data_IF_784621425018
#
_entry.id   IF_784621425018
#
_cell.length_a   1.000
_cell.length_b   1.000
_cell.length_c   1.000
_cell.angle_alpha   90.00
_cell.angle_beta   90.00
_cell.angle_gamma   90.00
#
_symmetry.space_group_name_H-M   'P 1'
#
loop_
_entity.id
_entity.type
_entity.pdbx_description
1 polymer ?
#
# COMPACT_ATOMS: atom_id res chain seq x y z
N UNK A 1 -6.35 25.19 46.12
CA UNK A 1 -7.10 24.72 45.15
C UNK A 1 -6.62 25.90 43.05
N UNK A 2 -5.97 27.22 43.57
CA UNK A 2 -5.46 27.76 42.26
C UNK A 2 -4.23 26.81 41.62
N UNK A 3 -3.26 25.99 42.68
CA UNK A 3 -2.40 25.45 41.62
C UNK A 3 -2.50 24.22 40.93
N UNK A 4 -3.58 22.97 41.28
CA UNK A 4 -3.72 22.27 40.33
C UNK A 4 -4.49 22.74 39.26
N UNK A 5 -4.89 23.81 39.07
CA UNK A 5 -5.72 24.16 37.60
C UNK A 5 -4.52 24.64 36.48
N UNK A 6 -3.75 25.37 37.03
CA UNK A 6 -2.19 25.65 35.98
C UNK A 6 -1.47 24.14 35.40
N UNK A 7 -1.33 22.99 36.65
CA UNK A 7 -0.86 22.03 35.75
C UNK A 7 -2.00 21.06 34.30
N UNK A 8 -3.02 21.37 34.72
CA UNK A 8 -4.16 20.57 34.19
C UNK A 8 -4.27 21.78 32.70
N UNK A 9 -3.60 22.61 32.44
CA UNK A 9 -3.70 23.63 31.59
C UNK A 9 -2.53 23.42 30.61
N UNK A 10 -1.44 23.25 31.58
CA UNK A 10 -0.09 23.07 30.62
C UNK A 10 -0.31 21.80 29.77
N UNK A 11 -0.84 20.31 30.80
CA UNK A 11 -0.60 18.88 30.00
C UNK A 11 -1.76 19.24 28.80
N UNK A 12 -2.91 19.77 28.67
CA UNK A 12 -3.74 19.76 27.26
C UNK A 12 -3.36 20.97 26.37
N UNK A 13 -2.34 21.51 26.53
CA UNK A 13 -1.55 22.35 25.19
C UNK A 13 -0.40 21.44 24.77
N UNK A 14 -0.13 20.45 25.41
CA UNK A 14 0.67 20.11 24.95
C UNK A 14 0.46 18.32 24.12
N UNK A 15 -0.57 18.32 23.65
CA UNK A 15 -1.87 17.46 22.98
C UNK A 15 -1.99 17.94 22.07
N UNK A 16 -1.82 19.09 21.79
CA UNK A 16 -3.05 19.94 20.61
C UNK A 16 -2.19 19.96 19.66
N UNK A 17 -0.27 20.30 19.94
CA UNK A 17 1.03 20.32 19.07
C UNK A 17 1.38 18.75 18.32
N UNK A 18 0.31 18.24 18.23
CA UNK A 18 0.97 16.93 17.45
C UNK A 18 1.07 17.42 15.76
N UNK A 19 1.79 17.68 15.32
CA UNK A 19 2.65 18.27 13.91
C UNK A 19 1.42 17.25 13.07
N UNK A 20 0.23 18.29 12.26
CA UNK A 20 0.17 17.78 10.99
C UNK A 20 0.55 17.24 9.86
N UNK A 21 1.76 16.41 10.48
CA UNK A 21 2.94 16.22 8.96
C UNK A 21 1.82 14.95 8.85
N UNK A 22 2.26 14.87 7.18
CA UNK A 22 2.52 13.75 5.84
C UNK A 22 0.93 13.50 5.93
N UNK A 23 -0.16 13.87 5.31
CA UNK A 23 -0.72 13.22 4.60
C UNK A 23 -0.69 13.45 2.93
N UNK A 24 0.73 13.82 2.88
CA UNK A 24 1.26 13.52 1.33
C UNK A 24 2.26 12.56 1.59
N UNK A 25 2.07 11.50 0.37
CA UNK A 25 3.09 10.24 0.68
C UNK A 25 4.97 11.15 0.81
N UNK A 26 5.37 10.62 1.54
CA UNK A 26 6.94 10.98 2.04
C UNK A 26 7.56 9.76 1.28
N UNK A 27 8.80 9.88 1.22
CA UNK A 27 9.58 8.99 0.47
C UNK A 27 9.83 7.73 1.35
N UNK A 28 10.70 6.50 0.77
CA UNK A 28 10.93 5.76 1.15
C UNK A 28 11.70 5.68 2.50
N UNK A 29 11.12 5.45 3.79
CA UNK A 29 12.09 5.43 4.68
C UNK A 29 12.82 4.62 6.03
N UNK A 30 13.05 4.50 6.73
CA UNK A 30 13.61 3.27 7.41
C UNK A 30 12.67 3.42 9.12
N UNK A 31 11.95 2.52 9.15
CA UNK A 31 10.76 2.33 10.57
C UNK A 31 11.57 1.66 11.57
N UNK A 32 11.30 1.88 12.87
CA UNK A 32 11.14 0.73 13.76
C UNK A 32 9.90 0.65 13.93
N UNK A 33 9.37 -0.52 14.53
CA UNK A 33 8.05 -1.06 15.11
C UNK A 33 7.40 -1.17 14.48
N UNK A 34 6.30 -1.07 14.57
CA UNK A 34 4.86 -1.22 13.41
C UNK A 34 4.51 -2.74 12.92
N UNK A 35 4.29 -3.14 11.91
CA UNK A 35 3.80 -4.23 11.61
C UNK A 35 5.07 -5.15 10.49
N UNK A 36 5.92 -4.21 10.86
CA UNK A 36 7.33 -4.74 9.98
C UNK A 36 7.09 -5.56 8.95
N UNK A 37 8.50 -5.91 7.97
CA UNK A 37 8.32 -6.73 6.56
C UNK A 37 7.56 -8.47 6.61
N UNK A 38 6.21 -8.71 6.38
CA UNK A 38 5.97 -10.06 6.30
C UNK A 38 7.02 -11.01 5.36
N UNK A 39 6.68 -12.56 5.66
CA UNK A 39 8.27 -13.38 5.29
C UNK A 39 7.19 -13.54 4.05
N UNK A 40 7.77 -14.05 3.28
CA UNK A 40 7.36 -14.35 1.94
C UNK A 40 7.18 -16.52 2.12
N UNK A 41 8.32 -17.18 2.71
CA UNK A 41 8.08 -18.09 2.91
C UNK A 41 7.46 -18.71 4.04
N UNK A 42 7.67 -18.53 5.21
CA UNK A 42 6.57 -18.32 6.28
C UNK A 42 5.78 -17.64 6.74
N UNK A 43 4.21 -17.80 6.27
CA UNK A 43 3.09 -17.47 6.68
C UNK A 43 3.01 -16.85 7.88
N UNK A 44 2.23 -15.73 7.92
CA UNK A 44 2.51 -14.91 9.90
C UNK A 44 3.27 -14.47 10.05
N UNK A 45 4.70 -14.97 9.70
CA UNK A 45 5.75 -14.62 10.12
C UNK A 45 6.27 -13.22 9.83
N UNK A 46 6.78 -12.13 10.52
CA UNK A 46 7.14 -11.02 10.48
C UNK A 46 8.44 -10.59 10.88
N UNK A 47 9.30 -9.66 10.36
CA UNK A 47 10.56 -9.20 10.78
C UNK A 47 9.87 -7.59 11.24
N UNK A 48 10.59 -7.08 12.61
CA UNK A 48 10.45 -5.71 13.14
C UNK A 48 11.50 -5.28 13.59
N UNK A 49 12.04 -4.06 13.36
CA UNK A 49 13.05 -3.53 14.48
C UNK A 49 12.56 -2.28 15.25
N UNK A 50 13.10 -2.74 16.03
CA UNK A 50 12.73 -1.85 17.23
C UNK A 50 13.94 -1.35 18.35
N UNK A 51 13.93 -0.19 19.05
CA UNK A 51 15.40 0.49 19.45
C UNK A 51 15.66 -0.12 20.58
N UNK A 52 16.80 -0.79 20.86
CA UNK A 52 17.29 -1.27 22.18
C UNK A 52 17.11 -0.06 23.99
N UNK A 53 17.40 0.94 23.12
CA UNK A 53 16.92 2.17 24.23
C UNK A 53 18.04 2.74 24.47
N UNK A 54 19.40 2.32 23.86
CA UNK A 54 20.63 2.10 24.60
C UNK A 54 21.30 2.92 22.68
N UNK A 55 20.71 2.88 21.59
CA UNK A 55 21.23 3.34 20.41
C UNK A 55 21.52 2.60 19.60
N UNK A 56 21.25 0.96 20.09
CA UNK A 56 20.90 0.21 19.25
C UNK A 56 19.64 -0.49 18.70
N UNK A 57 19.81 -1.24 17.94
CA UNK A 57 17.99 -2.12 17.18
C UNK A 57 18.51 -3.50 17.53
N UNK A 58 17.39 -3.77 18.39
CA UNK A 58 16.86 -5.40 18.03
C UNK A 58 16.02 -5.40 16.92
N UNK A 59 16.12 -7.15 16.16
CA UNK A 59 15.87 -7.13 15.35
C UNK A 59 14.88 -8.35 15.79
N UNK A 60 13.22 -8.04 15.43
CA UNK A 60 12.53 -9.21 16.30
C UNK A 60 12.01 -9.79 15.21
N UNK A 61 11.13 -11.48 15.58
CA UNK A 61 10.80 -12.19 14.65
C UNK A 61 8.96 -12.24 15.61
N UNK A 62 8.08 -11.52 14.98
CA UNK A 62 6.79 -11.95 14.91
C UNK A 62 6.02 -13.09 14.49
N UNK A 63 5.59 -13.93 15.21
CA UNK A 63 4.42 -15.06 14.83
C UNK A 63 3.23 -14.43 15.18
N UNK A 64 2.80 -13.69 13.53
CA UNK A 64 1.48 -12.89 14.16
C UNK A 64 -0.21 -13.66 14.01
N UNK A 65 0.44 -15.21 13.76
CA UNK A 65 -0.89 -16.18 13.97
C UNK A 65 -1.37 -16.78 15.53
N UNK A 66 -0.02 -17.01 16.12
CA UNK A 66 0.30 -17.14 17.09
C UNK A 66 0.38 -16.38 18.55
N UNK A 67 0.48 -14.74 18.42
CA UNK A 67 0.72 -13.67 19.15
C UNK A 67 2.11 -13.96 19.84
N UNK A 68 3.04 -14.49 19.07
CA UNK A 68 4.49 -14.94 19.32
C UNK A 68 5.15 -13.66 18.97
N UNK A 69 6.13 -13.38 19.90
CA UNK A 69 7.49 -12.51 19.63
C UNK A 69 8.74 -12.98 19.95
N UNK A 70 9.72 -13.31 19.37
CA UNK A 70 10.93 -13.97 19.11
C UNK A 70 12.17 -12.97 19.22
N UNK A 71 12.75 -12.72 20.10
CA UNK A 71 14.35 -11.70 20.26
C UNK A 71 15.40 -12.15 19.14
N UNK A 72 15.48 -11.40 18.34
CA UNK A 72 16.43 -11.54 17.22
C UNK A 72 17.79 -10.89 17.86
N UNK A 73 18.79 -11.15 16.64
CA UNK A 73 19.82 -10.24 16.78
C UNK A 73 20.02 -8.66 17.27
N UNK A 74 20.72 -8.44 18.76
CA UNK A 74 20.95 -6.75 18.96
C UNK A 74 22.10 -6.42 17.62
N UNK A 75 21.94 -5.37 17.37
CA UNK A 75 22.29 -4.36 15.75
C UNK A 75 22.82 -3.41 16.27
N UNK A 76 24.15 -2.98 16.64
CA UNK A 76 24.94 -1.62 16.61
C UNK A 76 24.44 -0.73 15.86
N UNK A 77 23.97 0.82 16.23
CA UNK A 77 23.29 1.32 15.62
C UNK A 77 21.76 1.72 15.44
N UNK A 78 21.23 2.88 14.99
CA UNK A 78 19.62 2.54 14.56
C UNK A 78 19.15 2.32 12.93
N UNK A 79 18.29 1.41 13.09
CA UNK A 79 18.12 0.43 11.49
C UNK A 79 16.49 0.41 12.12
N UNK A 80 16.06 0.75 10.81
CA UNK A 80 14.74 0.46 10.38
C UNK A 80 14.38 -0.69 9.47
N UNK A 81 13.32 -0.86 9.35
CA UNK A 81 12.30 -1.82 8.03
C UNK A 81 11.96 -0.61 7.11
N UNK A 82 12.71 -0.87 5.93
CA UNK A 82 12.50 0.35 4.69
C UNK A 82 10.69 0.37 4.42
N UNK A 83 10.26 0.98 4.11
CA UNK A 83 8.33 1.86 4.06
C UNK A 83 8.19 2.78 3.80
N UNK A 84 7.31 2.95 3.06
CA UNK A 84 6.26 3.86 2.47
C UNK A 84 6.06 4.87 3.67
N UNK A 85 6.06 6.32 3.39
CA UNK A 85 5.50 6.97 4.39
C UNK A 85 4.42 7.37 4.17
N UNK A 86 3.39 6.45 3.73
CA UNK A 86 2.07 7.23 3.70
C UNK A 86 1.03 5.90 5.10
N UNK A 87 2.01 5.30 5.77
CA UNK A 87 1.45 4.85 7.44
C UNK A 87 1.02 3.45 6.59
N UNK A 88 0.29 3.22 5.56
CA UNK A 88 -0.41 2.37 5.11
C UNK A 88 0.00 0.69 4.28
N UNK A 89 1.56 1.05 4.32
CA UNK A 89 2.06 0.08 3.59
C UNK A 89 3.14 -0.62 3.69
N UNK A 90 2.89 -1.93 3.89
CA UNK A 90 3.76 -3.32 4.88
C UNK A 90 5.15 -2.71 4.28
N UNK A 91 6.30 -3.02 5.57
CA UNK A 91 7.65 -2.62 5.57
C UNK A 91 8.46 -3.73 4.26
N UNK A 92 9.07 -3.77 3.81
CA UNK A 92 9.82 -4.05 2.70
C UNK A 92 11.41 -4.60 2.94
N UNK A 93 11.84 -5.13 2.17
CA UNK A 93 13.58 -5.39 1.62
C UNK A 93 13.56 -6.91 2.19
N UNK A 94 12.77 -7.60 2.94
CA UNK A 94 12.98 -8.79 2.41
C UNK A 94 12.82 -9.60 1.32
N UNK A 95 13.55 -10.23 0.69
CA UNK A 95 13.62 -11.02 -0.76
C UNK A 95 12.71 -11.93 -0.52
N UNK A 96 12.72 -12.57 -1.74
CA UNK A 96 11.77 -13.73 -1.85
C UNK A 96 11.61 -14.86 -1.34
N UNK A 97 13.02 -15.20 -1.21
CA UNK A 97 13.18 -16.50 -0.81
C UNK A 97 13.69 -16.53 0.93
N UNK A 98 13.30 -14.93 1.95
CA UNK A 98 13.60 -15.39 2.84
C UNK A 98 14.70 -14.75 3.44
N UNK A 99 15.94 -15.10 2.90
CA UNK A 99 17.14 -15.39 3.02
C UNK A 99 17.47 -13.82 2.80
N UNK A 100 17.28 -12.79 2.59
CA UNK A 100 18.06 -11.57 2.40
C UNK A 100 17.59 -10.72 2.97
N UNK A 101 17.47 -9.78 4.01
CA UNK A 101 16.91 -8.41 4.72
C UNK A 101 17.91 -7.40 4.43
N UNK A 102 17.07 -6.34 3.86
CA UNK A 102 17.34 -5.02 3.88
C UNK A 102 16.97 -4.36 5.02
N UNK A 103 18.04 -3.74 5.73
CA UNK A 103 17.58 -2.66 6.79
C UNK A 103 18.40 -1.16 6.18
N UNK A 104 17.79 -0.39 6.63
CA UNK A 104 18.54 1.11 6.11
C UNK A 104 18.09 1.91 7.62
N UNK A 105 19.36 2.90 7.77
CA UNK A 105 19.32 4.41 8.94
C UNK A 105 17.96 4.66 9.16
N UNK A 106 17.32 5.35 9.74
CA UNK A 106 15.91 6.43 9.62
C UNK A 106 17.14 7.92 9.69
N UNK A 107 17.98 7.90 9.41
CA UNK A 107 18.38 9.00 8.58
C UNK A 107 18.46 9.20 7.43
N UNK A 108 18.19 7.76 6.76
CA UNK A 108 18.49 7.71 5.37
C UNK A 108 16.48 7.96 5.16
N UNK A 109 16.40 8.97 3.74
CA UNK A 109 16.85 9.46 2.86
C UNK A 109 17.76 11.06 3.55
N UNK A 110 17.28 11.27 4.44
CA UNK A 110 17.34 12.85 4.89
C UNK A 110 18.71 13.15 5.03
N UNK A 111 19.51 12.65 5.54
CA UNK A 111 21.19 13.22 5.68
C UNK A 111 21.97 12.07 4.39
N UNK A 112 23.17 12.50 4.30
CA UNK A 112 24.01 11.56 4.12
C UNK A 112 25.24 11.58 4.57
N UNK A 113 26.39 10.11 4.45
CA UNK A 113 26.34 9.42 3.81
C UNK A 113 25.12 8.29 4.15
N UNK A 114 24.48 7.76 3.04
CA UNK A 114 23.24 6.34 3.76
C UNK A 114 23.54 5.48 3.69
N UNK A 115 22.84 5.19 4.51
CA UNK A 115 23.40 3.93 5.55
C UNK A 115 22.14 2.38 4.97
N UNK A 116 22.89 1.52 4.93
CA UNK A 116 22.23 -0.20 4.58
C UNK A 116 22.69 -0.84 5.11
N UNK A 117 21.63 -2.08 5.88
CA UNK A 117 22.54 -3.72 6.28
C UNK A 117 21.78 -4.58 5.08
N UNK A 118 22.82 -5.50 4.93
CA UNK A 118 21.96 -6.45 3.81
C UNK A 118 22.53 -7.97 4.90
N UNK A 119 21.94 -8.63 4.84
CA UNK A 119 21.87 -10.34 5.20
C UNK A 119 20.91 -10.70 5.56
N UNK A 120 20.91 -12.37 5.70
CA UNK A 120 20.50 -13.10 6.48
C UNK A 120 19.53 -12.74 7.65
N UNK A 121 18.15 -12.71 8.06
CA UNK A 121 17.36 -11.94 9.47
C UNK A 121 18.10 -12.99 10.56
N UNK A 122 17.95 -14.36 10.56
CA UNK A 122 18.64 -14.99 11.54
C UNK A 122 20.07 -15.14 11.49
N UNK A 123 21.03 -14.12 10.81
CA UNK A 123 22.72 -14.03 11.09
C UNK A 123 22.79 -12.39 11.19
N UNK A 124 22.26 -11.56 11.01
CA UNK A 124 22.26 -10.26 10.66
C UNK A 124 23.37 -9.73 11.12
N UNK A 125 23.58 -10.05 12.70
CA UNK A 125 24.86 -9.88 13.19
C UNK A 125 25.97 -9.70 12.36
N UNK A 126 26.60 -10.57 11.35
CA UNK A 126 27.66 -10.67 10.30
C UNK A 126 26.88 -9.99 9.31
N UNK A 127 25.39 -9.03 9.01
CA UNK A 127 25.44 -8.69 8.42
C UNK A 127 26.43 -7.43 7.04
N UNK A 128 26.10 -7.13 6.09
CA UNK A 128 27.03 -6.58 5.33
C UNK A 128 26.51 -5.27 5.55
N UNK A 129 27.28 -3.95 5.53
CA UNK A 129 27.32 -2.55 5.97
C UNK A 129 27.65 -1.72 4.39
N UNK A 130 26.37 -1.53 4.14
CA UNK A 130 26.90 -0.38 2.74
C UNK A 130 26.37 1.00 3.12
N UNK A 131 27.31 2.01 2.62
CA UNK A 131 27.46 3.07 3.21
C UNK A 131 27.62 3.62 1.61
N UNK A 132 27.05 4.99 1.41
CA UNK A 132 26.77 5.44 -0.17
C UNK A 132 26.76 6.91 0.04
N UNK A 133 27.65 7.56 -0.42
CA UNK A 133 27.68 8.71 -0.74
C UNK A 133 26.47 9.30 -1.31
N UNK A 134 25.53 10.37 -0.75
CA UNK A 134 24.38 11.02 -1.42
C UNK A 134 23.18 10.50 -0.52
N UNK A 135 22.43 11.05 -0.95
CA UNK A 135 20.99 10.56 -0.27
C UNK A 135 20.32 9.45 -1.04
N UNK A 136 20.14 8.72 -0.67
CA UNK A 136 19.51 7.50 -1.01
C UNK A 136 18.15 6.56 0.09
N UNK A 137 17.05 6.01 -0.85
CA UNK A 137 16.26 5.26 0.26
C UNK A 137 16.44 3.72 -0.55
N UNK A 138 15.99 2.78 0.16
CA UNK A 138 15.39 1.44 -0.33
C UNK A 138 14.60 1.34 -1.36
N UNK A 139 14.32 0.58 -2.46
CA UNK A 139 13.31 0.65 -3.39
C UNK A 139 12.75 -0.84 -3.35
N UNK A 140 13.79 -1.67 -4.07
CA UNK A 140 13.31 -2.59 -4.03
C UNK A 140 14.54 -4.00 -4.17
N UNK A 141 14.54 -5.35 -4.02
CA UNK A 141 15.54 -6.23 -4.49
C UNK A 141 14.82 -7.20 -5.71
N UNK A 142 16.14 -7.52 -6.31
CA UNK A 142 15.27 -8.41 -7.85
C UNK A 142 15.13 -10.41 -6.95
N UNK A 143 14.46 -11.02 -7.26
CA UNK A 143 14.10 -12.16 -6.97
C UNK A 143 15.09 -13.03 -6.48
N UNK A 144 16.04 -13.10 -6.75
CA UNK A 144 17.91 -13.44 -6.14
C UNK A 144 18.47 -12.74 -5.56
N UNK A 145 18.32 -11.52 -4.97
CA UNK A 145 18.57 -10.81 -3.95
C UNK A 145 20.22 -10.28 -4.40
N UNK A 146 20.32 -10.54 -5.88
CA UNK A 146 21.45 -10.19 -6.54
C UNK A 146 21.93 -8.72 -6.43
N UNK A 147 20.84 -8.16 -6.90
CA UNK A 147 20.50 -6.40 -7.01
C UNK A 147 19.54 -5.76 -5.78
N UNK A 148 20.11 -5.14 -5.29
CA UNK A 148 19.35 -3.63 -4.79
C UNK A 148 19.00 -2.72 -5.57
N UNK A 149 17.75 -2.22 -5.62
CA UNK A 149 17.40 -0.90 -6.23
C UNK A 149 17.13 0.37 -5.08
N UNK A 150 17.68 1.31 -5.52
CA UNK A 150 17.85 2.47 -4.74
C UNK A 150 17.05 3.73 -5.04
N UNK A 151 16.28 4.17 -4.78
CA UNK A 151 16.04 5.80 -5.46
C UNK A 151 17.03 6.67 -4.74
N UNK A 152 18.09 7.25 -5.58
CA UNK A 152 19.00 8.64 -5.25
C UNK A 152 17.88 9.65 -5.53
N UNK A 153 18.10 10.48 -4.33
CA UNK A 153 17.33 11.55 -4.16
C UNK A 153 18.83 13.02 -4.47
N UNK A 154 18.31 14.16 -5.19
CA UNK A 154 19.12 15.27 -5.94
C UNK A 154 19.92 15.54 -4.77
N UNK A 155 19.11 15.89 -3.41
CA UNK A 155 19.58 16.27 -2.11
C UNK A 155 18.57 16.05 -0.92
N UNK A 156 19.28 15.79 0.60
CA UNK A 156 18.63 15.86 1.29
C UNK A 156 17.67 16.70 1.62
N UNK A 157 17.57 17.84 1.08
CA UNK A 157 16.27 18.97 1.03
C UNK A 157 15.51 18.80 -0.11
N UNK A 158 15.95 17.82 -1.38
CA UNK A 158 14.95 18.19 -2.51
C UNK A 158 14.12 16.52 -2.38
N UNK A 159 13.32 15.82 -1.92
CA UNK A 159 13.55 14.45 -2.53
C UNK A 159 12.39 14.18 -3.15
N UNK A 160 11.64 15.28 -3.71
CA UNK A 160 10.43 15.19 -4.75
C UNK A 160 11.32 14.92 -6.13
N UNK A 161 12.77 14.76 -6.20
CA UNK A 161 13.14 14.90 -7.29
C UNK A 161 14.52 13.43 -7.54
N UNK A 162 14.35 12.87 -7.72
CA UNK A 162 15.45 11.42 -7.75
C UNK A 162 15.49 10.25 -9.48
N UNK A 163 16.36 9.49 -8.95
CA UNK A 163 16.66 8.72 -10.08
C UNK A 163 16.59 7.12 -9.75
N UNK A 164 16.51 6.24 -10.23
CA UNK A 164 16.93 4.61 -9.84
C UNK A 164 17.69 4.60 -10.29
N UNK A 165 18.56 3.73 -9.25
CA UNK A 165 20.04 2.88 -9.02
C UNK A 165 20.25 1.72 -8.90
N UNK A 166 21.27 1.34 -9.30
CA UNK A 166 20.77 -0.30 -8.98
C UNK A 166 22.36 -0.62 -8.03
N UNK A 167 22.38 -1.09 -7.02
CA UNK A 167 23.60 -1.58 -6.29
C UNK A 167 23.68 -2.98 -6.69
N UNK A 168 24.60 -3.67 -7.17
CA UNK A 168 24.89 -5.18 -7.41
C UNK A 168 25.93 -5.57 -5.83
N UNK A 169 24.64 -6.77 -5.04
CA UNK A 169 24.96 -7.22 -3.71
C UNK A 169 26.10 -7.90 -4.00
N UNK A 170 26.04 -8.77 -5.37
CA UNK A 170 27.28 -9.81 -5.60
C UNK A 170 28.84 -8.91 -5.37
N UNK A 171 28.91 -7.90 -6.21
CA UNK A 171 30.09 -7.44 -6.61
C UNK A 171 30.21 -6.26 -5.20
N UNK A 172 29.34 -5.37 -4.60
CA UNK A 172 29.46 -4.67 -3.84
C UNK A 172 29.36 -3.25 -3.92
N UNK A 173 28.49 -2.96 -5.53
CA UNK A 173 28.92 -1.83 -6.38
C UNK A 173 27.75 -1.40 -6.65
N UNK A 174 27.85 0.19 -6.40
CA UNK A 174 26.71 1.06 -6.86
C UNK A 174 27.18 1.36 -8.90
N UNK A 175 26.21 0.59 -9.79
CA UNK A 175 26.39 0.30 -10.62
C UNK A 175 26.19 1.87 -11.26
N UNK A 176 26.73 1.71 -12.60
CA UNK A 176 26.51 3.01 -13.66
C UNK A 176 25.26 3.02 -14.01
N UNK A 177 24.97 4.70 -14.36
CA UNK A 177 23.63 4.95 -14.74
C UNK A 177 23.08 5.27 -14.04
N UNK A 178 21.53 4.80 -14.59
CA UNK A 178 19.86 4.98 -13.97
C UNK A 178 18.79 4.39 -14.53
N UNK A 179 18.13 3.95 -13.90
CA UNK A 179 16.96 3.22 -14.52
C UNK A 179 15.70 4.52 -14.54
N UNK A 180 15.68 4.60 -15.71
CA UNK A 180 14.51 5.18 -16.48
C UNK A 180 13.90 4.68 -17.71
N UNK A 181 12.36 5.26 -17.55
CA UNK A 181 11.70 5.29 -18.67
C UNK A 181 12.74 5.14 -19.99
N UNK A 182 12.66 4.20 -20.98
CA UNK A 182 13.19 4.58 -22.31
C UNK A 182 12.61 5.72 -23.04
N UNK A 183 10.93 5.22 -23.02
CA UNK A 183 9.98 6.45 -23.68
C UNK A 183 9.90 7.77 -23.56
N UNK A 184 10.89 8.42 -21.90
CA UNK A 184 10.42 9.38 -21.82
C UNK A 184 11.88 10.08 -21.66
N UNK A 185 11.83 11.77 -22.36
CA UNK A 185 13.02 12.39 -22.53
C UNK A 185 13.36 12.50 -21.21
N UNK A 186 12.68 12.94 -20.11
CA UNK A 186 13.02 13.41 -18.47
C UNK A 186 13.39 12.05 -17.79
N UNK A 187 14.58 11.80 -17.66
CA UNK A 187 15.35 11.23 -16.98
C UNK A 187 15.43 11.17 -15.57
N UNK A 188 14.96 11.87 -14.61
CA UNK A 188 14.54 12.31 -13.41
C UNK A 188 12.84 12.48 -13.56
N UNK A 189 12.91 11.24 -12.39
CA UNK A 189 11.36 10.89 -11.95
C UNK A 189 11.35 12.64 -10.79
N UNK A 190 10.24 12.56 -10.66
CA UNK A 190 9.76 13.76 -9.79
C UNK A 190 8.08 13.11 -9.32
N UNK A 191 7.92 13.92 -7.43
CA UNK A 191 6.58 12.79 -6.99
C UNK A 191 6.82 12.12 -5.84
N UNK A 192 6.05 11.91 -4.88
CA UNK A 192 5.74 10.62 -3.90
C UNK A 192 5.15 9.84 -4.07
N UNK A 193 5.86 8.78 -3.36
CA UNK A 193 5.59 6.87 -3.50
C UNK A 193 3.91 7.22 -2.62
N UNK A 194 3.20 6.66 -3.42
CA UNK A 194 1.70 6.70 -2.52
C UNK A 194 1.44 5.37 -1.78
N UNK A 195 1.39 4.33 -2.43
CA UNK A 195 1.10 3.06 -2.63
C UNK A 195 1.87 1.98 -3.27
N UNK A 196 2.04 0.79 -2.84
CA UNK A 196 3.05 -0.12 -3.65
C UNK A 196 2.56 -1.43 -3.71
N UNK A 197 2.76 -2.33 -5.11
CA UNK A 197 2.50 -3.64 -4.96
C UNK A 197 3.40 -4.97 -5.55
N UNK A 198 4.04 -5.36 -5.75
CA UNK A 198 4.87 -6.16 -6.18
C UNK A 198 4.25 -7.61 -6.69
N UNK A 199 4.76 -8.59 -8.26
CA UNK A 199 3.98 -9.47 -8.56
C UNK A 199 4.90 -10.66 -8.25
N UNK A 200 4.05 -12.12 -8.06
CA UNK A 200 3.98 -13.28 -7.13
C UNK A 200 5.66 -14.05 -7.00
N UNK A 201 6.30 -13.56 -8.43
CA UNK A 201 7.70 -13.90 -8.50
C UNK A 201 8.49 -12.15 -8.27
N UNK A 202 8.25 -11.35 -7.71
CA UNK A 202 9.13 -10.19 -7.32
C UNK A 202 10.05 -9.57 -8.65
N UNK A 203 9.59 -10.21 -9.65
CA UNK A 203 9.95 -9.62 -10.93
C UNK A 203 9.99 -7.92 -10.83
N UNK A 204 8.29 -7.66 -10.89
CA UNK A 204 7.84 -6.62 -11.26
C UNK A 204 7.37 -5.91 -9.60
N UNK A 205 7.79 -4.73 -9.11
CA UNK A 205 7.53 -3.63 -8.40
C UNK A 205 6.68 -2.30 -8.77
N UNK A 206 5.70 -2.48 -8.28
CA UNK A 206 4.93 -1.51 -8.75
C UNK A 206 4.48 -0.59 -7.92
N UNK A 207 4.67 0.81 -8.01
CA UNK A 207 5.01 2.06 -7.39
C UNK A 207 3.70 3.04 -8.01
N UNK A 208 3.19 3.73 -7.04
CA UNK A 208 1.89 4.66 -7.27
C UNK A 208 2.50 6.21 -7.01
N UNK A 209 2.94 6.80 -7.68
CA UNK A 209 3.16 8.55 -7.21
C UNK A 209 2.89 9.13 -7.41
N UNK A 210 2.89 10.45 -6.90
CA UNK A 210 1.92 11.73 -7.42
C UNK A 210 2.94 12.87 -7.37
N UNK A 211 2.90 13.32 -8.03
CA UNK A 211 4.06 14.49 -8.14
C UNK A 211 2.92 15.56 -8.13
N UNK A 212 3.84 16.97 -7.34
CA UNK A 212 3.05 18.15 -7.12
C UNK A 212 2.12 19.16 -7.33
N UNK A 213 1.97 18.53 -9.15
CA UNK A 213 1.04 19.56 -10.24
C UNK A 213 -0.17 18.43 -9.95
N UNK A 214 -0.50 17.24 -8.85
CA UNK A 214 -1.58 16.20 -8.86
C UNK A 214 -1.76 15.27 -9.83
N UNK A 215 -0.94 15.04 -10.93
CA UNK A 215 -0.72 14.39 -11.81
C UNK A 215 -0.10 13.02 -10.98
N UNK A 216 -0.65 11.96 -11.99
CA UNK A 216 -0.23 10.42 -10.84
C UNK A 216 0.15 9.67 -11.97
N UNK A 217 1.39 8.59 -11.66
CA UNK A 217 1.65 7.40 -12.57
C UNK A 217 2.05 6.39 -11.49
N UNK A 218 2.01 5.08 -12.14
CA UNK A 218 2.65 4.16 -11.90
C UNK A 218 3.91 3.83 -12.37
N UNK A 219 5.17 3.66 -11.33
CA UNK A 219 5.82 3.26 -12.05
C UNK A 219 6.08 2.09 -11.71
N UNK A 220 6.69 0.95 -13.07
CA UNK A 220 6.71 -0.44 -12.96
C UNK A 220 8.05 -0.47 -13.03
N UNK A 221 8.84 -1.17 -12.27
CA UNK A 221 10.11 -1.64 -12.04
C UNK A 221 10.05 -2.92 -12.43
N UNK A 222 11.18 -3.18 -13.16
CA UNK A 222 11.28 -4.71 -13.64
C UNK A 222 12.86 -4.86 -13.32
N UNK A 223 12.62 -5.77 -11.96
CA UNK A 223 14.04 -5.61 -11.08
C UNK A 223 14.60 -6.94 -12.06
N UNK A 224 14.53 -7.70 -12.66
CA UNK A 224 14.88 -8.82 -13.60
C UNK A 224 16.06 -8.16 -14.67
N UNK A 225 15.09 -7.33 -15.35
CA UNK A 225 15.81 -6.30 -16.96
C UNK A 225 16.03 -5.37 -16.39
N UNK A 226 16.92 -4.90 -14.81
CA UNK A 226 16.45 -3.76 -14.79
C UNK A 226 16.24 -2.27 -15.77
N UNK A 227 15.06 -2.24 -15.68
CA UNK A 227 13.95 -1.62 -17.05
C UNK A 227 13.10 -0.64 -15.77
N UNK A 228 12.54 -0.23 -16.25
CA UNK A 228 11.32 1.05 -15.73
C UNK A 228 10.65 1.27 -16.80
N UNK A 229 9.57 1.44 -16.65
CA UNK A 229 7.99 2.16 -17.35
C UNK A 229 7.09 2.71 -16.40
N UNK A 230 7.13 4.17 -16.83
CA UNK A 230 6.09 5.00 -16.32
C UNK A 230 4.50 4.95 -17.27
N UNK A 231 3.88 4.65 -16.66
CA UNK A 231 2.21 4.53 -16.40
C UNK A 231 1.66 5.98 -16.45
N UNK A 232 1.26 7.16 -17.39
CA UNK A 232 0.83 8.20 -16.63
C UNK A 232 -0.62 8.02 -16.31
N UNK A 233 -1.36 8.06 -15.40
CA UNK A 233 -2.78 8.14 -14.61
C UNK A 233 -3.50 9.40 -14.80
N UNK A 234 -4.76 9.11 -15.07
CA UNK A 234 -5.39 10.48 -14.83
C UNK A 234 -5.33 11.40 -13.43
N UNK A 235 -5.24 12.58 -13.51
CA UNK A 235 -5.36 12.81 -12.31
C UNK A 235 -6.42 12.69 -11.01
N UNK A 236 -6.11 13.18 -10.05
CA UNK A 236 -6.91 12.86 -8.97
C UNK A 236 -5.70 12.67 -7.52
N UNK A 237 -6.65 13.72 -6.97
CA UNK A 237 -5.86 14.37 -5.83
C UNK A 237 -6.20 13.69 -4.39
N UNK A 238 -6.67 12.64 -4.38
CA UNK A 238 -6.77 11.50 -3.27
C UNK A 238 -6.03 10.30 -3.09
N UNK A 239 -4.85 10.17 -4.13
CA UNK A 239 -4.34 9.03 -4.30
C UNK A 239 -4.11 8.33 -3.10
N UNK A 240 -3.70 9.31 -1.47
CA UNK A 240 -3.43 8.68 -0.47
C UNK A 240 -4.26 7.36 0.05
N UNK A 241 -5.55 7.80 -0.64
CA UNK A 241 -6.70 6.53 -0.52
C UNK A 241 -6.28 5.39 -1.53
N UNK A 242 -5.80 5.58 -2.61
CA UNK A 242 -6.09 4.30 -3.39
C UNK A 242 -5.01 2.91 -3.20
N UNK A 243 -5.12 1.83 -3.15
CA UNK A 243 -4.32 0.67 -2.47
C UNK A 243 -3.85 -0.08 -4.59
N UNK A 244 -3.05 -0.18 -4.47
CA UNK A 244 -2.31 -0.74 -5.11
C UNK A 244 -2.78 -2.88 -5.36
N UNK A 245 -3.20 -3.14 -6.08
CA UNK A 245 -3.34 -4.67 -6.03
C UNK A 245 -3.33 -5.62 -7.42
N UNK A 246 -2.65 -7.00 -7.51
CA UNK A 246 -2.24 -7.34 -8.91
C UNK A 246 -3.43 -8.34 -8.80
N UNK A 247 -4.54 -8.66 -10.15
CA UNK A 247 -5.21 -9.59 -10.31
C UNK A 247 -4.77 -10.78 -11.47
N UNK A 248 -5.96 -11.61 -11.84
CA UNK A 248 -5.88 -11.87 -12.64
C UNK A 248 -4.21 -13.10 -13.35
N UNK A 249 -3.63 -13.74 -12.02
CA UNK A 249 -2.84 -13.91 -12.14
C UNK A 249 -1.32 -12.99 -12.33
N UNK A 250 -1.39 -12.08 -12.14
CA UNK A 250 -0.42 -10.77 -12.40
C UNK A 250 -0.22 -9.95 -13.72
N UNK A 251 -1.63 -10.03 -14.35
CA UNK A 251 -1.91 -9.71 -15.58
C UNK A 251 -2.17 -8.30 -15.49
N UNK A 252 -3.24 -8.14 -14.44
CA UNK A 252 -3.77 -6.77 -14.16
C UNK A 252 -3.55 -6.23 -13.04
N UNK A 253 -2.80 -4.69 -13.04
CA UNK A 253 -3.00 -4.18 -11.59
C UNK A 253 -4.05 -3.39 -11.51
N UNK A 254 -4.82 -3.79 -10.47
CA UNK A 254 -6.00 -3.02 -9.94
C UNK A 254 -5.85 -1.63 -9.03
N UNK A 255 -6.40 -0.93 -9.53
CA UNK A 255 -6.04 0.57 -8.35
C UNK A 255 -7.41 0.88 -7.98
N UNK A 256 -7.67 0.45 -6.67
CA UNK A 256 -8.92 0.73 -6.21
C UNK A 256 -9.09 1.82 -4.55
N UNK A 257 -10.01 2.38 -4.40
CA UNK A 257 -10.34 3.05 -3.06
C UNK A 257 -9.82 2.11 -2.38
N UNK A 258 -9.72 2.83 -1.03
CA UNK A 258 -9.66 1.81 -0.04
C UNK A 258 -10.94 1.37 0.64
N UNK A 259 -11.68 2.72 0.45
CA UNK A 259 -13.50 1.51 0.60
C UNK A 259 -13.71 0.38 -0.52
N UNK A 260 -12.80 0.34 -0.88
CA UNK A 260 -12.96 -1.28 -1.88
C UNK A 260 -13.79 -0.93 -3.11
N UNK A 261 -14.15 0.48 -3.55
CA UNK A 261 -14.64 1.00 -4.81
C UNK A 261 -13.46 0.71 -5.92
N UNK A 262 -13.81 0.05 -6.93
CA UNK A 262 -12.37 0.49 -8.17
C UNK A 262 -12.53 1.67 -8.72
N UNK A 263 -11.26 1.98 -8.89
CA UNK A 263 -10.89 3.14 -10.08
C UNK A 263 -10.64 2.55 -11.58
N UNK A 264 -9.43 2.06 -11.60
CA UNK A 264 -9.18 1.55 -12.98
C UNK A 264 -8.10 0.46 -12.70
N UNK A 265 -8.21 -0.13 -14.19
CA UNK A 265 -7.03 -1.21 -14.19
C UNK A 265 -5.86 -0.51 -14.85
N UNK A 266 -4.64 -1.28 -15.05
CA UNK A 266 -3.78 -0.93 -15.91
C UNK A 266 -3.34 -2.88 -16.30
N UNK A 267 -3.31 -3.16 -17.87
CA UNK A 267 -2.98 -4.39 -18.17
C UNK A 267 -1.55 -4.31 -17.80
N UNK A 268 -0.48 -5.58 -17.36
CA UNK A 268 0.63 -5.93 -17.06
C UNK A 268 1.45 -5.88 -18.30
N UNK A 269 2.04 -5.27 -18.82
CA UNK A 269 2.91 -5.46 -20.25
C UNK A 269 2.41 -4.73 -21.29
N UNK A 270 1.46 -4.55 -21.30
CA UNK A 270 0.85 -3.63 -22.59
C UNK A 270 0.19 -1.89 -21.96
N UNK A 271 0.53 -2.12 -20.87
CA UNK A 271 0.04 -0.66 -19.78
C UNK A 271 -0.87 0.00 -20.20
N UNK A 272 -1.91 -0.81 -21.31
CA UNK A 272 -3.70 -0.30 -21.50
C UNK A 272 -4.02 0.05 -20.26
N UNK A 273 -4.99 1.42 -19.89
CA UNK A 273 -5.69 1.60 -19.35
C UNK A 273 -7.20 1.49 -19.59
N UNK A 274 -8.11 0.72 -18.19
CA UNK A 274 -8.94 0.68 -18.24
C UNK A 274 -10.09 0.99 -17.36
N UNK A 275 -11.09 1.20 -17.71
CA UNK A 275 -11.74 1.45 -16.55
C UNK A 275 -13.09 0.23 -16.21
N UNK A 276 -13.14 0.20 -15.08
CA UNK A 276 -13.94 -1.33 -14.93
C UNK A 276 -15.52 -1.18 -14.61
N UNK A 277 -16.43 -1.68 -15.76
CA UNK A 277 -17.39 -1.39 -16.23
C UNK A 277 -18.43 -1.20 -14.77
N UNK A 278 -19.00 -0.89 -14.30
CA UNK A 278 -20.19 -0.69 -12.96
C UNK A 278 -20.96 -1.73 -13.27
N UNK A 279 -20.82 -2.88 -12.50
CA UNK A 279 -21.92 -3.81 -12.67
C UNK A 279 -23.11 -3.59 -12.03
N UNK A 280 -24.02 -3.18 -13.02
CA UNK A 280 -25.24 -2.88 -12.74
C UNK A 280 -25.80 -4.41 -11.86
N UNK A 281 -26.35 -4.05 -10.59
CA UNK A 281 -26.91 -4.69 -9.61
C UNK A 281 -28.37 -5.60 -9.96
N UNK A 282 -28.29 -6.42 -10.78
CA UNK A 282 -29.65 -6.76 -11.52
C UNK A 282 -30.41 -7.76 -10.20
N UNK A 283 -29.76 -7.56 -9.50
CA UNK A 283 -30.49 -8.02 -7.99
C UNK A 283 -31.36 -7.55 -7.33
N UNK A 284 -31.14 -6.36 -7.38
CA UNK A 284 -32.19 -5.51 -7.48
C UNK A 284 -32.93 -4.88 -8.08
N UNK A 285 -32.98 -5.04 -9.40
CA UNK A 285 -33.34 -4.91 -10.65
C UNK A 285 -34.82 -6.28 -10.29
N UNK A 286 -34.39 -7.25 -9.73
CA UNK A 286 -35.11 -8.93 -9.57
C UNK A 286 -36.09 -8.36 -8.77
N UNK A 287 -35.64 -8.24 -7.37
CA UNK A 287 -36.27 -8.16 -5.90
C UNK A 287 -37.49 -6.43 -6.06
N UNK A 288 -36.72 -5.44 -7.17
CA UNK A 288 -38.12 -4.44 -7.66
C UNK A 288 -39.54 -5.07 -8.19
N UNK A 289 -38.78 -5.85 -9.41
CA UNK A 289 -40.04 -6.74 -10.02
C UNK A 289 -40.50 -7.40 -9.44
N UNK A 290 -40.07 -8.22 -8.74
CA UNK A 290 -40.88 -9.05 -7.68
C UNK A 290 -41.65 -8.46 -6.76
N UNK A 291 -41.43 -7.46 -6.03
CA UNK A 291 -42.10 -6.93 -5.21
C UNK A 291 -43.31 -6.08 -6.15
N UNK A 292 -42.99 -5.73 -7.35
CA UNK A 292 -44.26 -5.10 -7.98
C UNK A 292 -45.05 -6.08 -8.36
N UNK A 293 -44.61 -7.31 -9.14
CA UNK A 293 -45.79 -8.54 -9.01
C UNK A 293 -46.34 -8.83 -7.85
N UNK A 294 -46.36 -9.23 -7.05
CA UNK A 294 -46.59 -9.35 -5.30
C UNK A 294 -47.76 -8.20 -5.46
N UNK A 295 -47.30 -7.39 -5.39
CA UNK A 295 -48.58 -5.66 -4.48
C UNK A 295 -49.82 -6.13 -6.11
N UNK A 296 -49.44 -6.45 -7.79
CA UNK A 296 -50.60 -6.77 -8.25
C UNK A 296 -51.23 -7.67 -8.14
N UNK A 297 -50.71 -8.79 -7.75
CA UNK A 297 -51.25 -9.81 -7.43
C UNK A 297 -51.75 -10.03 -6.42
N UNK A 298 -51.46 -9.07 -5.05
CA UNK A 298 -52.46 -8.83 -3.66
C UNK A 298 -53.33 -8.27 -3.66
N UNK A 299 -53.17 -7.16 -4.72
CA UNK A 299 -54.36 -6.21 -5.10
C UNK A 299 -55.54 -6.38 -5.83
N UNK A 300 -54.92 -7.32 -7.02
CA UNK A 300 -56.05 -8.67 -7.39
C UNK A 300 -56.81 -9.53 -7.20
N UNK A 301 -56.55 -10.21 -5.83
CA UNK A 301 -56.85 -10.83 -5.22
C UNK A 301 -58.07 -9.70 -3.79
N UNK A 302 -57.69 -8.61 -3.43
CA UNK A 302 -58.45 -8.49 -2.77
C UNK A 302 -59.49 -7.71 -3.47
N UNK A 303 -59.62 -7.01 -4.86
CA UNK A 303 -60.70 -7.08 -5.91
C UNK A 303 -61.38 -7.89 -5.59
N UNK A 304 -61.21 -9.45 -6.12
CA UNK A 304 -61.71 -10.46 -6.55
C UNK A 304 -62.54 -11.03 -5.06
N UNK A 305 -62.08 -10.79 -3.75
CA UNK A 305 -62.85 -11.26 -2.99
C UNK A 305 -64.08 -9.68 -2.35
N UNK A 306 -63.95 -8.20 -2.53
CA UNK A 306 -64.98 -7.50 -2.29
C UNK A 306 -66.18 -7.84 -3.02
N UNK A 307 -65.64 -8.09 -5.11
CA UNK A 307 -66.85 -8.61 -5.77
C UNK A 307 -67.83 -9.54 -5.40
N UNK A 308 -66.85 -10.75 -4.82
CA UNK A 308 -67.79 -12.07 -3.85
C UNK A 308 -68.36 -11.57 -2.96
N UNK A 309 -67.80 -10.71 -2.04
CA UNK A 309 -69.11 -10.08 -0.81
C UNK A 309 -70.29 -9.43 -1.64
N UNK A 310 -69.67 -8.15 -2.02
CA UNK A 310 -70.93 -7.63 -2.79
C UNK A 310 -72.23 -8.53 -4.05
N UNK A 311 -71.62 -9.26 -4.11
CA UNK A 311 -72.64 -10.86 -4.92
C UNK A 311 -73.45 -11.46 -4.14
N UNK A 312 -72.65 -11.89 -2.82
CA UNK A 312 -73.79 -12.42 -1.73
C UNK A 312 -74.11 -11.62 -1.05
N UNK A 313 -73.84 -10.24 -0.93
CA UNK A 313 -75.38 -9.13 -0.19
C UNK A 313 -76.50 -8.81 -1.10
N UNK A 314 -76.08 -9.19 -2.86
CA UNK A 314 -77.23 -8.84 -3.52
C UNK A 314 -78.11 -9.89 -3.39
N UNK A 315 -77.59 -11.50 -3.74
CA UNK A 315 -78.31 -12.39 -3.35
C UNK A 315 -79.35 -12.37 -2.18
N UNK A 316 -78.38 -12.44 -1.20
CA UNK A 316 -79.05 -12.16 0.39
C UNK A 316 -80.64 -11.23 0.23
N UNK A 317 -80.52 -10.05 -0.14
CA UNK A 317 -81.48 -8.92 -0.24
C UNK A 317 -82.80 -9.45 -1.14
N UNK A 318 -82.49 -10.50 -2.05
CA UNK A 318 -83.69 -10.93 -3.49
C UNK A 318 -84.54 -11.92 -2.43
N UNK A 319 -83.40 -12.58 -1.50
CA UNK A 319 -84.38 -13.89 -0.66
C UNK A 319 -85.59 -13.12 0.50
N UNK A 320 -85.29 -12.11 0.75
CA UNK A 320 -86.47 -11.66 1.82
C UNK A 320 -87.52 -10.74 1.86
N UNK A 321 -88.04 -10.87 0.25
CA UNK A 321 -89.17 -10.16 -0.01
C UNK A 321 -90.28 -11.67 -0.37
N UNK A 322 -89.99 -12.52 0.07
CA UNK A 322 -91.24 -13.56 -0.33
C UNK A 322 -92.20 -13.64 0.75
#
# INVERSE_FOLDING_TARGET
MRRLALCLAVAVAALVAAPAALAAGGPVFAAQGGTGVASHVHPGIHYVTVSDGRGGTLLETLDVAHGAVFEGPALRGSWGIPTLGNGYTAGQGLSRDGRTLVLASPASPYSAPSRFLVGDPGRMRAARKVVLDGTFSFDALSPDASKMYLIQYASARNLSHYIVRVYDLRTNRLMPGKIADRSEDEKTMAGSPMTRTTSAGGRWVYTLYQKPSGEAFVHALDTVGAAAYCIDLPKNRALYNIALSLRDHGRTLALRWRSGRPWLNVAAGTWEISYPRARFPWTWVGAGIGAALALLAGGALLLRRRRSEELEQHSGNELGLA
#
